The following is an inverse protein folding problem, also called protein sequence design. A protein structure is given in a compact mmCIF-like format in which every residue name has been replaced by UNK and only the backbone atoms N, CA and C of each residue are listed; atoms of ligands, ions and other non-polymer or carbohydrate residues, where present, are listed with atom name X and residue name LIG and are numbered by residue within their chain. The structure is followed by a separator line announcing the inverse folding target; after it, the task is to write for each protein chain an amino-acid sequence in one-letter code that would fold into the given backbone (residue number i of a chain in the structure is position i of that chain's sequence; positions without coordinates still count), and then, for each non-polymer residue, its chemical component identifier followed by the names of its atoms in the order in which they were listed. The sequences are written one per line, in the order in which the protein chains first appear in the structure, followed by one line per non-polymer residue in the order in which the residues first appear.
data_IF_707471899541
#
_entry.id   IF_707471899541
#
_cell.length_a   1.000
_cell.length_b   1.000
_cell.length_c   1.000
_cell.angle_alpha   90.00
_cell.angle_beta   90.00
_cell.angle_gamma   90.00
#
_symmetry.space_group_name_H-M   'P 1'
#
loop_
_entity.id
_entity.type
_entity.pdbx_description
1 polymer ?
#
# COMPACT_ATOMS: atom_id res chain seq x y z
N UNK A 1 -13.17 -17.72 28.13
CA UNK A 1 -11.42 -17.83 27.85
C UNK A 1 -11.85 -18.20 26.51
N UNK A 2 -11.78 -19.72 25.94
CA UNK A 2 -12.73 -20.31 24.99
C UNK A 2 -12.79 -19.19 23.75
N UNK A 3 -13.98 -18.54 24.34
CA UNK A 3 -14.45 -17.55 22.93
C UNK A 3 -13.82 -16.77 22.86
N UNK A 4 -12.94 -16.04 23.56
CA UNK A 4 -11.93 -15.07 23.65
C UNK A 4 -10.99 -15.33 22.49
N UNK A 5 -10.48 -16.64 22.81
CA UNK A 5 -9.60 -17.27 22.09
C UNK A 5 -10.07 -17.89 20.50
N UNK A 6 -11.31 -17.71 20.01
CA UNK A 6 -11.69 -17.70 19.13
C UNK A 6 -11.96 -16.65 18.61
N UNK A 7 -12.27 -15.51 19.24
CA UNK A 7 -12.60 -14.25 18.11
C UNK A 7 -11.16 -13.88 17.75
N UNK A 8 -10.06 -14.05 18.64
CA UNK A 8 -9.01 -13.52 18.46
C UNK A 8 -8.29 -14.49 17.01
N UNK A 9 -8.67 -15.75 17.18
CA UNK A 9 -8.16 -16.94 15.74
C UNK A 9 -8.90 -15.94 14.62
N UNK A 10 -9.70 -15.84 14.84
CA UNK A 10 -11.09 -15.29 13.64
C UNK A 10 -10.75 -14.02 13.12
N UNK A 11 -10.28 -13.33 13.99
CA UNK A 11 -9.72 -11.88 13.66
C UNK A 11 -8.39 -12.00 12.65
N UNK A 12 -7.62 -13.19 12.88
CA UNK A 12 -6.30 -13.21 12.57
C UNK A 12 -6.31 -14.33 11.67
N UNK A 13 -7.58 -15.10 11.25
CA UNK A 13 -7.71 -16.16 10.17
C UNK A 13 -8.31 -14.80 9.02
N UNK A 14 -8.89 -14.05 9.23
CA UNK A 14 -9.72 -12.51 8.48
C UNK A 14 -8.39 -12.13 7.61
N UNK A 15 -7.79 -11.66 8.84
CA UNK A 15 -6.93 -10.94 8.54
C UNK A 15 -5.82 -11.11 7.37
N UNK A 16 -5.23 -12.23 7.82
CA UNK A 16 -4.38 -13.19 6.96
C UNK A 16 -4.96 -13.54 5.45
N UNK A 17 -6.39 -13.95 5.94
CA UNK A 17 -7.16 -14.37 4.15
C UNK A 17 -7.07 -13.64 3.50
N UNK A 18 -7.65 -11.91 4.03
CA UNK A 18 -8.11 -11.15 3.03
C UNK A 18 -6.98 -10.37 2.50
N UNK A 19 -5.97 -10.47 3.34
CA UNK A 19 -4.33 -9.66 2.62
C UNK A 19 -4.22 -10.41 1.30
N UNK A 20 -3.91 -12.13 1.55
CA UNK A 20 -4.14 -12.78 0.60
C UNK A 20 -5.20 -12.67 -0.58
N UNK A 21 -6.14 -12.76 -0.41
CA UNK A 21 -7.27 -12.52 -0.98
C UNK A 21 -7.34 -11.46 -2.32
N UNK A 22 -6.67 -10.00 -1.27
CA UNK A 22 -6.61 -9.12 -2.02
C UNK A 22 -5.58 -9.22 -2.76
N UNK A 23 -4.14 -9.86 -2.76
CA UNK A 23 -3.14 -9.95 -3.18
C UNK A 23 -3.52 -10.90 -4.26
N UNK A 24 -4.23 -11.63 -4.44
CA UNK A 24 -4.79 -12.52 -5.84
C UNK A 24 -5.22 -11.85 -6.17
N UNK A 25 -6.55 -11.16 -6.38
CA UNK A 25 -7.53 -10.23 -6.76
C UNK A 25 -6.67 -9.34 -7.84
N UNK A 26 -5.91 -8.50 -7.07
CA UNK A 26 -4.98 -7.36 -7.79
C UNK A 26 -3.89 -8.07 -8.65
N UNK A 27 -3.57 -9.56 -8.50
CA UNK A 27 -2.67 -10.50 -9.62
C UNK A 27 -3.48 -10.85 -11.11
N UNK A 28 -4.93 -10.72 -10.96
CA UNK A 28 -5.67 -11.02 -11.97
C UNK A 28 -5.38 -9.66 -13.32
N UNK A 29 -5.76 -10.84 -14.31
CA UNK A 29 -5.83 -9.69 -16.08
C UNK A 29 -7.35 -8.14 -15.66
N UNK A 30 -6.24 -7.10 -16.02
CA UNK A 30 -7.65 -5.57 -16.05
C UNK A 30 -8.68 -6.16 -16.51
N UNK A 31 -8.71 -7.00 -17.49
CA UNK A 31 -10.49 -7.20 -18.29
C UNK A 31 -11.17 -7.87 -16.89
N UNK A 32 -10.70 -8.06 -16.14
CA UNK A 32 -11.10 -8.91 -15.04
C UNK A 32 -11.70 -8.07 -13.69
N UNK A 33 -10.95 -7.29 -13.45
CA UNK A 33 -11.02 -5.97 -12.43
C UNK A 33 -12.46 -5.08 -12.39
N UNK A 34 -13.18 -5.10 -13.10
CA UNK A 34 -14.57 -4.69 -13.42
C UNK A 34 -15.74 -5.74 -12.84
N UNK A 35 -15.22 -6.79 -13.08
CA UNK A 35 -16.17 -8.16 -12.67
C UNK A 35 -15.84 -8.22 -11.23
N UNK A 36 -14.84 -8.31 -10.82
CA UNK A 36 -14.34 -8.50 -9.27
C UNK A 36 -14.76 -7.06 -8.61
N UNK A 37 -14.74 -5.91 -9.33
CA UNK A 37 -15.51 -4.40 -8.54
C UNK A 37 -16.97 -4.59 -8.34
N UNK A 38 -17.79 -5.59 -9.10
CA UNK A 38 -19.24 -5.34 -9.39
C UNK A 38 -19.55 -6.19 -8.17
N UNK A 39 -18.93 -7.26 -8.14
CA UNK A 39 -18.96 -8.42 -7.13
C UNK A 39 -18.59 -8.01 -5.57
N UNK A 40 -17.68 -7.35 -5.57
CA UNK A 40 -17.37 -6.91 -4.13
C UNK A 40 -18.08 -5.20 -3.67
N UNK A 41 -18.98 -4.62 -5.25
CA UNK A 41 -20.10 -3.77 -4.66
C UNK A 41 -21.09 -4.72 -3.95
N UNK A 42 -21.76 -5.46 -5.00
CA UNK A 42 -22.85 -6.32 -4.09
C UNK A 42 -22.24 -6.81 -2.44
N UNK A 43 -21.30 -7.46 -2.52
CA UNK A 43 -20.90 -7.47 -1.08
C UNK A 43 -20.80 -6.67 -0.42
N UNK A 44 -20.08 -5.41 -0.38
CA UNK A 44 -20.21 -4.26 0.38
C UNK A 44 -21.90 -3.72 0.85
N UNK A 45 -22.78 -3.58 0.07
CA UNK A 45 -24.00 -3.22 -0.40
C UNK A 45 -25.02 -4.49 1.03
N UNK A 46 -24.73 -5.64 0.88
CA UNK A 46 -24.95 -6.63 1.66
C UNK A 46 -24.52 -6.48 2.61
N UNK A 47 -23.11 -6.06 3.08
CA UNK A 47 -22.72 -6.25 4.38
C UNK A 47 -22.79 -4.49 5.06
N UNK A 48 -23.08 -3.38 4.28
CA UNK A 48 -23.85 -2.72 4.93
C UNK A 48 -25.82 -2.88 5.31
N UNK A 49 -26.25 -3.52 4.64
CA UNK A 49 -27.27 -4.23 5.53
C UNK A 49 -26.97 -5.29 6.97
N UNK A 50 -26.16 -5.96 6.42
CA UNK A 50 -25.58 -6.87 7.50
C UNK A 50 -25.31 -5.97 8.80
N UNK A 51 -24.62 -4.80 9.04
CA UNK A 51 -24.14 -3.87 9.81
C UNK A 51 -25.68 -3.68 10.29
N UNK A 52 -26.37 -3.13 9.35
CA UNK A 52 -27.59 -2.29 10.15
C UNK A 52 -29.04 -3.57 10.97
N UNK A 53 -29.10 -5.01 10.12
CA UNK A 53 -29.73 -5.57 10.78
C UNK A 53 -28.79 -6.15 12.30
N UNK A 54 -27.23 -5.47 12.25
CA UNK A 54 -26.70 -6.22 13.58
C UNK A 54 -26.37 -5.67 14.60
N UNK A 55 -26.84 -3.59 14.24
CA UNK A 55 -26.69 -2.84 15.22
C UNK A 55 -27.71 -3.14 16.22
N UNK A 56 -28.56 -3.71 16.32
CA UNK A 56 -29.96 -4.38 17.40
C UNK A 56 -29.68 -5.22 18.42
N UNK A 57 -28.19 -6.33 17.78
CA UNK A 57 -28.60 -8.14 17.74
C UNK A 57 -27.48 -7.74 18.92
N UNK A 58 -27.94 -7.68 19.85
CA UNK A 58 -26.52 -7.97 21.48
C UNK A 58 -26.36 -9.26 21.71
N UNK A 59 -26.31 -10.27 20.70
CA UNK A 59 -25.83 -11.43 20.62
C UNK A 59 -23.97 -12.03 20.14
N UNK A 60 -23.48 -12.91 20.80
CA UNK A 60 -22.68 -13.21 20.28
C UNK A 60 -22.36 -13.33 18.55
N UNK A 61 -23.21 -13.86 17.82
CA UNK A 61 -23.28 -13.78 16.67
C UNK A 61 -23.60 -12.58 15.93
N UNK A 62 -24.23 -11.49 16.96
CA UNK A 62 -24.39 -10.29 16.40
C UNK A 62 -22.73 -9.08 16.43
N UNK A 63 -21.72 -9.08 17.35
CA UNK A 63 -20.54 -8.97 17.09
C UNK A 63 -19.94 -9.67 16.37
N UNK A 64 -20.00 -11.16 15.90
CA UNK A 64 -18.94 -11.78 14.94
C UNK A 64 -19.78 -10.96 13.32
N UNK A 65 -20.83 -10.94 13.01
CA UNK A 65 -21.35 -10.26 11.83
C UNK A 65 -21.11 -8.78 11.81
N UNK A 66 -21.28 -7.98 12.78
CA UNK A 66 -20.76 -6.73 12.60
C UNK A 66 -19.72 -6.51 12.25
N UNK A 67 -18.59 -6.75 12.90
CA UNK A 67 -16.79 -6.91 12.76
C UNK A 67 -16.95 -7.42 11.13
N UNK A 68 -17.70 -8.47 10.77
CA UNK A 68 -17.39 -9.24 9.49
C UNK A 68 -17.93 -7.89 8.24
N UNK A 69 -18.73 -7.37 8.79
CA UNK A 69 -19.27 -6.71 7.73
C UNK A 69 -18.70 -5.06 7.78
N UNK A 70 -17.90 -4.72 8.53
CA UNK A 70 -16.71 -3.74 8.68
C UNK A 70 -16.21 -3.98 7.93
N UNK A 71 -15.01 -4.97 7.92
CA UNK A 71 -14.18 -5.64 7.06
C UNK A 71 -14.58 -5.55 5.71
N UNK A 72 -15.59 -6.57 5.61
CA UNK A 72 -16.27 -6.42 3.81
C UNK A 72 -16.25 -5.28 3.16
N UNK A 73 -16.96 -4.11 4.24
CA UNK A 73 -16.96 -2.69 3.31
C UNK A 73 -15.82 -2.29 3.17
N UNK A 74 -14.74 -2.62 4.27
CA UNK A 74 -13.31 -2.12 4.32
C UNK A 74 -12.56 -2.79 2.92
N UNK A 75 -13.27 -4.21 2.73
CA UNK A 75 -12.44 -4.56 1.25
C UNK A 75 -12.60 -4.05 0.29
N UNK A 76 -13.83 -3.42 0.40
CA UNK A 76 -14.44 -2.87 -1.10
C UNK A 76 -13.59 -1.61 -1.75
N UNK A 77 -13.57 -0.67 -0.18
CA UNK A 77 -12.23 0.51 -0.24
C UNK A 77 -11.07 0.28 -0.83
N UNK A 78 -10.20 -0.90 -0.14
CA UNK A 78 -8.93 -1.56 -0.18
C UNK A 78 -8.93 -2.11 -1.76
N UNK A 79 -9.81 -2.57 -2.98
CA UNK A 79 -10.02 -3.09 -3.80
C UNK A 79 -9.88 -1.93 -4.58
N UNK A 80 -10.76 -1.20 -4.69
CA UNK A 80 -11.25 0.03 -5.46
C UNK A 80 -9.78 1.17 -5.56
N UNK A 81 -8.61 1.10 -4.81
CA UNK A 81 -7.95 1.43 -4.83
C UNK A 81 -6.56 0.81 -5.31
N UNK A 82 -6.52 -0.69 -5.06
CA UNK A 82 -5.52 -1.08 -5.69
C UNK A 82 -5.80 -1.45 -7.40
N UNK A 83 -6.88 -1.36 -7.79
CA UNK A 83 -7.46 -2.02 -9.31
C UNK A 83 -7.31 0.02 -10.06
N UNK A 84 -7.44 0.85 -9.44
CA UNK A 84 -7.45 2.21 -9.91
C UNK A 84 -8.70 2.75 -9.82
N UNK A 85 -9.59 2.12 -9.58
CA UNK A 85 -10.95 2.58 -9.91
C UNK A 85 -10.98 4.04 -9.13
N UNK A 86 -10.96 3.75 -7.70
CA UNK A 86 -10.81 5.29 -6.72
C UNK A 86 -9.27 5.70 -5.75
N UNK A 87 -9.05 6.29 -7.25
CA UNK A 87 -7.46 7.20 -6.92
C UNK A 87 -7.82 8.77 -6.64
N UNK A 88 -6.72 9.48 -6.93
CA UNK A 88 -7.01 10.81 -7.18
C UNK A 88 -6.55 11.38 -8.49
N UNK A 89 -7.21 12.68 -8.54
CA UNK A 89 -6.85 13.28 -9.68
C UNK A 89 -5.35 13.03 -10.41
N UNK A 90 -4.18 13.10 -9.63
CA UNK A 90 -2.91 13.04 -10.28
C UNK A 90 -2.42 11.77 -9.70
N UNK A 91 -2.44 10.85 -11.45
CA UNK A 91 -1.77 9.79 -12.02
C UNK A 91 -0.41 9.60 -12.51
N UNK A 92 0.15 11.14 -12.12
CA UNK A 92 1.63 11.29 -12.84
C UNK A 92 2.61 11.24 -12.08
N UNK A 93 4.24 10.82 -11.88
CA UNK A 93 5.35 10.71 -11.01
C UNK A 93 5.61 12.40 -10.71
N UNK A 94 6.20 12.04 -9.18
CA UNK A 94 6.29 13.75 -8.61
C UNK A 94 6.86 14.51 -9.32
N UNK A 95 7.27 15.73 -9.82
CA UNK A 95 7.74 16.79 -9.96
C UNK A 95 8.68 16.96 -9.19
N UNK A 96 9.76 17.54 -9.80
CA UNK A 96 11.03 17.56 -8.99
C UNK A 96 10.45 18.94 -8.44
N UNK A 97 10.22 18.97 -6.86
CA UNK A 97 9.90 19.89 -6.20
C UNK A 97 10.64 19.95 -5.05
N UNK A 98 10.76 20.55 -4.50
CA UNK A 98 12.24 20.58 -3.22
C UNK A 98 11.11 21.32 -2.12
N UNK A 99 10.09 22.14 -1.94
CA UNK A 99 8.94 22.35 -0.58
C UNK A 99 8.32 20.79 -0.52
N UNK A 100 8.47 20.80 1.16
CA UNK A 100 7.58 19.79 1.84
C UNK A 100 6.39 20.07 1.95
N UNK A 101 5.89 21.27 1.59
CA UNK A 101 4.13 21.25 1.63
C UNK A 101 3.55 21.14 -0.30
N UNK A 102 4.71 21.32 -1.18
CA UNK A 102 4.10 21.13 -2.16
C UNK A 102 3.82 19.62 -2.74
N UNK A 103 5.05 19.11 -2.14
CA UNK A 103 5.31 17.44 -2.91
C UNK A 103 4.04 17.11 -1.75
N UNK A 104 3.63 17.61 -0.14
CA UNK A 104 2.57 16.87 0.23
C UNK A 104 1.16 17.07 -0.26
N UNK A 105 0.66 18.51 -0.81
CA UNK A 105 -0.27 18.58 -1.25
C UNK A 105 0.08 17.72 -2.90
N UNK A 106 0.68 17.03 -3.50
CA UNK A 106 0.20 16.25 -4.64
C UNK A 106 0.97 14.65 -4.33
N UNK A 107 1.06 14.56 -3.24
CA UNK A 107 0.78 13.32 -2.46
C UNK A 107 -0.73 12.87 -2.11
N UNK A 108 -1.32 14.42 -1.55
CA UNK A 108 -2.71 14.27 -1.34
C UNK A 108 -3.42 13.70 -2.44
N UNK A 109 -2.94 14.99 -3.57
CA UNK A 109 -3.94 14.77 -5.11
C UNK A 109 -3.86 13.49 -5.39
N UNK A 110 -2.94 12.29 -5.35
CA UNK A 110 -2.62 11.27 -5.62
C UNK A 110 -4.21 10.20 -4.98
N UNK A 111 -3.76 10.51 -3.69
CA UNK A 111 -4.92 9.64 -3.03
C UNK A 111 -6.76 10.41 -2.63
N UNK A 112 -6.54 11.65 -2.79
CA UNK A 112 -7.71 12.40 -1.73
C UNK A 112 -9.37 11.81 -2.29
N UNK A 113 -9.54 11.49 -3.55
CA UNK A 113 -10.94 10.97 -3.84
C UNK A 113 -11.20 9.78 -2.99
N UNK A 114 -10.28 8.72 -3.07
CA UNK A 114 -10.34 7.62 -2.29
C UNK A 114 -10.34 8.30 -0.22
N UNK A 115 -9.64 8.77 -0.34
CA UNK A 115 -10.13 9.16 1.62
C UNK A 115 -11.22 9.50 1.78
N UNK A 116 -11.62 10.78 0.77
CA UNK A 116 -12.89 11.50 0.64
C UNK A 116 -14.18 10.15 0.90
N UNK A 117 -13.82 8.99 -0.23
CA UNK A 117 -14.82 7.97 0.00
C UNK A 117 -15.06 7.47 1.13
N UNK A 118 -14.02 6.66 1.87
CA UNK A 118 -13.94 6.27 2.90
C UNK A 118 -14.31 6.98 4.21
N UNK A 119 -14.34 8.35 3.92
CA UNK A 119 -15.26 9.43 4.88
C UNK A 119 -16.39 9.30 4.44
N UNK A 120 -16.93 9.44 3.41
CA UNK A 120 -18.50 9.40 3.50
C UNK A 120 -19.41 8.10 4.01
N UNK A 121 -18.01 6.98 3.64
CA UNK A 121 -18.67 5.58 3.94
C UNK A 121 -19.29 5.25 5.17
N UNK A 122 -17.92 6.05 5.96
CA UNK A 122 -17.74 5.71 7.04
C UNK A 122 -18.82 7.12 8.25
N UNK A 123 -19.29 8.11 7.40
CA UNK A 123 -20.31 8.78 7.67
C UNK A 123 -21.46 8.00 7.17
N UNK A 124 -21.80 7.01 6.18
CA UNK A 124 -22.76 6.40 6.14
C UNK A 124 -22.97 4.95 7.15
N UNK A 125 -22.17 4.87 7.48
CA UNK A 125 -21.72 3.43 8.80
C UNK A 125 -22.27 4.00 10.24
N UNK A 126 -21.85 5.35 10.16
CA UNK A 126 -22.30 5.95 11.44
C UNK A 126 -23.70 6.39 11.65
N UNK A 127 -23.99 7.30 10.63
CA UNK A 127 -25.59 7.07 10.32
C UNK A 127 -26.59 5.94 10.39
N UNK A 128 -25.85 4.63 9.81
CA UNK A 128 -26.78 3.54 9.85
C UNK A 128 -26.81 2.94 11.20
N UNK A 129 -26.11 3.00 12.40
CA UNK A 129 -25.48 2.73 13.43
C UNK A 129 -26.02 3.18 14.42
N UNK A 130 -26.45 4.99 14.29
CA UNK A 130 -27.07 5.96 14.68
C UNK A 130 -27.81 5.16 16.37
N UNK A 131 -27.32 5.42 17.17
CA UNK A 131 -28.17 4.95 18.81
C UNK A 131 -28.02 3.56 18.58
N UNK A 132 -27.58 2.37 17.65
CA UNK A 132 -27.45 1.45 17.88
C UNK A 132 -26.88 0.97 18.75
N UNK A 133 -27.35 -0.18 19.87
CA UNK A 133 -25.85 -0.96 20.85
C UNK A 133 -25.04 -1.44 20.16
N UNK A 134 -24.86 -1.93 19.09
CA UNK A 134 -23.84 -3.03 18.47
C UNK A 134 -23.45 -2.30 17.69
N UNK A 135 -21.92 -1.49 18.18
CA UNK A 135 -20.99 -0.79 16.85
C UNK A 135 -19.89 -1.13 16.82
N UNK A 136 -19.70 -2.64 17.05
CA UNK A 136 -18.36 -3.08 16.48
C UNK A 136 -18.23 -2.84 15.04
N UNK A 137 -18.98 -3.22 13.90
CA UNK A 137 -18.59 -2.72 12.89
C UNK A 137 -18.20 -1.75 12.02
N UNK A 138 -18.68 -0.54 12.73
CA UNK A 138 -18.32 0.59 12.16
C UNK A 138 -16.63 1.16 13.12
N UNK A 139 -16.60 0.58 14.31
CA UNK A 139 -15.29 1.07 14.99
C UNK A 139 -14.31 -0.11 14.45
N UNK A 140 -14.87 -1.24 13.43
CA UNK A 140 -13.70 -2.27 12.77
C UNK A 140 -12.89 -1.13 11.66
N UNK A 141 -13.98 -0.25 11.22
CA UNK A 141 -13.66 -0.05 9.81
C UNK A 141 -13.26 1.62 9.99
N UNK A 142 -13.58 2.23 10.97
CA UNK A 142 -12.59 3.23 11.43
C UNK A 142 -11.46 3.31 11.42
N UNK A 143 -11.04 2.11 12.56
CA UNK A 143 -9.59 1.69 13.15
C UNK A 143 -9.24 1.81 11.94
N UNK A 144 -9.54 0.49 10.73
CA UNK A 144 -9.10 0.63 9.40
C UNK A 144 -8.42 1.89 8.54
N UNK A 145 -9.10 2.14 8.73
CA UNK A 145 -9.04 4.11 8.16
C UNK A 145 -8.12 4.50 8.96
N UNK A 146 -8.21 5.08 10.37
CA UNK A 146 -7.36 5.35 10.60
C UNK A 146 -5.71 5.15 10.63
N UNK A 147 -5.82 3.91 11.10
CA UNK A 147 -4.50 2.79 11.01
C UNK A 147 -4.01 2.56 9.75
N UNK A 148 -4.40 2.79 8.20
CA UNK A 148 -4.12 3.08 6.88
C UNK A 148 -3.53 4.37 6.50
N UNK A 149 -4.51 5.43 6.81
CA UNK A 149 -4.17 6.85 7.01
C UNK A 149 -2.44 7.27 7.45
N UNK A 150 -3.09 6.70 9.03
CA UNK A 150 -1.40 6.94 9.71
C UNK A 150 -0.12 6.10 8.77
N UNK A 151 -0.49 4.83 8.41
CA UNK A 151 0.60 4.23 7.36
C UNK A 151 0.66 4.81 6.32
N UNK A 152 0.02 5.68 5.63
CA UNK A 152 0.41 6.22 4.38
C UNK A 152 1.15 7.82 4.60
N UNK A 153 0.71 8.58 5.82
CA UNK A 153 1.73 9.65 6.30
C UNK A 153 2.89 8.99 7.10
N UNK A 154 3.37 8.37 7.73
CA UNK A 154 4.45 7.93 8.12
C UNK A 154 5.64 6.83 6.73
N UNK A 155 4.89 6.52 5.82
CA UNK A 155 5.63 6.19 4.35
C UNK A 155 5.85 7.23 3.58
N UNK A 156 4.86 8.88 3.93
CA UNK A 156 5.16 9.91 3.05
C UNK A 156 6.16 10.64 3.82
N UNK A 157 6.46 10.65 5.28
CA UNK A 157 7.45 11.53 5.81
C UNK A 157 8.94 10.57 5.56
N UNK A 158 8.61 9.14 5.44
CA UNK A 158 9.31 8.62 5.27
C UNK A 158 9.98 7.08 6.30
N UNK A 159 9.98 5.49 5.86
CA UNK A 159 10.40 4.34 6.62
C UNK A 159 11.28 4.08 5.87
N UNK A 160 12.07 3.02 6.53
CA UNK A 160 12.88 2.35 6.11
C UNK A 160 12.46 1.14 5.19
N UNK A 161 11.20 0.35 5.62
CA UNK A 161 10.47 -0.46 4.42
C UNK A 161 9.25 0.21 3.82
N UNK A 162 9.57 0.37 2.35
CA UNK A 162 8.40 1.26 1.64
C UNK A 162 7.62 -0.03 0.99
N UNK A 163 8.05 -1.47 1.27
CA UNK A 163 6.76 -2.34 1.05
C UNK A 163 6.13 -2.07 -0.58
N UNK A 164 7.67 -1.48 -1.67
CA UNK A 164 7.56 -1.15 -2.74
C UNK A 164 6.97 -2.50 -3.83
N UNK A 165 7.05 -3.86 -4.12
CA UNK A 165 6.55 -4.95 -3.88
C UNK A 165 5.01 -5.32 -3.72
N UNK A 166 4.37 -4.60 -2.98
CA UNK A 166 3.40 -4.76 -2.62
C UNK A 166 2.35 -4.06 -3.69
N UNK A 167 2.83 -2.99 -4.49
CA UNK A 167 1.98 -2.00 -5.38
C UNK A 167 2.21 -2.71 -6.94
N UNK A 168 0.65 -2.19 -7.13
CA UNK A 168 0.99 -2.85 -8.57
C UNK A 168 1.39 -1.93 -9.32
N UNK A 169 1.68 -2.44 -10.66
CA UNK A 169 2.19 -1.47 -11.56
C UNK A 169 2.19 -0.23 -12.02
N UNK A 170 0.83 0.15 -11.99
CA UNK A 170 -0.11 1.14 -12.60
C UNK A 170 0.25 1.92 -11.08
N UNK A 171 0.10 1.60 -10.25
CA UNK A 171 0.71 2.40 -9.20
C UNK A 171 1.96 2.60 -8.46
N UNK A 172 2.90 2.35 -9.44
CA UNK A 172 4.36 2.39 -8.92
C UNK A 172 4.95 3.92 -9.39
N UNK A 173 4.10 4.71 -9.73
CA UNK A 173 4.60 6.26 -9.94
C UNK A 173 4.25 6.89 -8.10
N UNK A 174 3.57 6.01 -7.52
CA UNK A 174 3.33 6.81 -5.92
C UNK A 174 4.60 6.77 -5.39
N UNK A 175 5.85 5.48 -5.82
CA UNK A 175 6.80 5.54 -4.75
C UNK A 175 7.83 6.73 -5.36
N UNK A 176 7.20 7.42 -6.16
CA UNK A 176 8.35 8.82 -6.47
C UNK A 176 7.68 10.12 -5.77
N UNK A 177 6.68 9.93 -4.98
CA UNK A 177 6.41 10.81 -4.17
C UNK A 177 6.76 10.50 -2.17
N UNK A 178 7.25 9.54 -2.02
CA UNK A 178 7.54 8.45 -0.98
C UNK A 178 9.38 8.68 -0.82
N UNK A 179 9.80 9.01 0.81
CA UNK A 179 11.19 9.23 0.53
C UNK A 179 11.40 7.80 1.73
N UNK A 180 12.33 7.42 1.63
CA UNK A 180 13.84 6.57 2.54
C UNK A 180 14.52 7.52 3.61
N UNK A 181 13.70 6.80 4.68
CA UNK A 181 14.32 7.69 5.95
C UNK A 181 14.09 6.40 7.10
N UNK A 182 15.63 6.42 8.02
CA UNK A 182 15.47 5.05 9.23
C UNK A 182 14.50 5.55 10.16
N UNK A 183 13.93 6.81 10.41
CA UNK A 183 12.56 6.82 11.22
C UNK A 183 12.68 8.06 11.16
N UNK A 184 10.95 8.43 11.24
CA UNK A 184 10.12 9.40 11.54
C UNK A 184 9.06 9.96 12.92
N UNK A 185 9.52 10.88 13.14
CA UNK A 185 9.08 11.56 14.19
C UNK A 185 7.43 10.75 14.82
N UNK A 186 6.52 10.52 13.71
CA UNK A 186 5.25 10.44 13.47
C UNK A 186 5.05 8.96 14.01
N UNK A 187 6.09 8.19 13.40
CA UNK A 187 6.29 6.59 14.20
C UNK A 187 5.82 6.37 15.24
N UNK A 188 6.47 6.50 16.58
CA UNK A 188 6.50 6.74 17.99
C UNK A 188 5.16 6.55 18.23
N UNK A 189 4.82 8.06 17.80
CA UNK A 189 3.55 8.64 18.18
C UNK A 189 2.78 7.62 18.04
N UNK A 190 2.09 7.33 16.79
CA UNK A 190 1.06 6.69 15.79
C UNK A 190 1.54 5.25 16.39
N UNK A 191 2.61 4.22 16.76
CA UNK A 191 2.75 2.63 18.07
C UNK A 191 2.51 3.46 19.48
N UNK A 192 2.76 4.36 19.76
CA UNK A 192 2.38 4.56 21.33
C UNK A 192 0.72 4.98 21.52
N UNK A 193 -0.07 5.89 20.85
CA UNK A 193 -1.45 6.39 20.77
C UNK A 193 -1.97 4.73 20.45
N UNK A 194 -1.93 4.26 19.79
CA UNK A 194 -2.26 3.36 19.48
C UNK A 194 -2.60 1.79 20.45
N UNK A 195 -1.14 1.54 20.84
CA UNK A 195 -0.99 0.93 21.93
C UNK A 195 -1.86 1.04 23.09
N UNK A 196 -1.67 2.38 23.23
CA UNK A 196 -2.67 2.58 24.86
C UNK A 196 -4.42 2.40 24.11
N UNK A 197 -4.71 2.90 23.39
CA UNK A 197 -6.23 2.80 22.65
C UNK A 197 -6.48 1.31 22.92
N UNK A 198 -5.98 0.46 21.88
CA UNK A 198 -5.91 -1.24 22.29
C UNK A 198 -6.01 -1.69 23.58
N UNK A 199 -5.12 -1.04 24.68
CA UNK A 199 -5.22 -1.37 25.78
C UNK A 199 -6.58 -0.84 26.79
N UNK A 200 -6.90 -0.04 26.78
CA UNK A 200 -8.18 0.84 26.80
C UNK A 200 -9.61 0.20 26.26
N UNK A 201 -9.37 -0.32 24.95
CA UNK A 201 -10.29 -1.35 24.65
C UNK A 201 -10.83 -2.33 24.93
N UNK A 202 -9.46 -3.09 25.27
CA UNK A 202 -9.57 -4.60 26.19
C UNK A 202 -9.92 -4.08 27.69
N UNK A 203 -9.03 -3.21 28.14
CA UNK A 203 -9.72 -2.98 29.65
C UNK A 203 -10.80 -2.95 30.08
N UNK A 204 -11.32 -2.14 29.35
CA UNK A 204 -12.99 -1.38 29.37
C UNK A 204 -13.87 -2.66 28.76
N UNK A 205 -13.44 -3.25 27.79
CA UNK A 205 -14.71 -4.39 26.81
C UNK A 205 -14.34 -5.48 28.08
N UNK A 206 -13.24 -6.27 28.80
CA UNK A 206 -13.06 -7.14 29.54
C UNK A 206 -13.32 -6.92 31.28
N UNK A 207 -13.89 -5.47 31.54
CA UNK A 207 -14.17 -5.53 32.97
C UNK A 207 -15.20 -6.10 33.58
N UNK A 208 -15.60 -6.57 34.59
CA UNK A 208 -16.57 -7.08 35.20
C UNK A 208 -17.65 -6.63 35.18
N UNK A 209 -19.03 -7.19 34.94
CA UNK A 209 -20.07 -7.02 34.49
C UNK A 209 -20.17 -6.30 33.05
N UNK A 210 -19.27 -6.25 32.41
CA UNK A 210 -19.39 -6.32 30.63
C UNK A 210 -20.39 -7.55 30.24
N UNK A 211 -21.34 -7.43 29.40
CA UNK A 211 -22.25 -8.23 28.16
C UNK A 211 -20.62 -9.37 27.73
N UNK A 212 -21.29 -10.20 27.58
CA UNK A 212 -20.16 -10.69 27.01
C UNK A 212 -20.16 -10.69 25.24
N UNK A 213 -21.20 -10.44 24.52
CA UNK A 213 -21.47 -9.75 22.97
C UNK A 213 -20.20 -8.45 23.05
N UNK A 214 -20.02 -7.70 24.09
CA UNK A 214 -19.18 -6.40 24.14
C UNK A 214 -17.91 -6.77 24.31
N UNK A 215 -17.64 -7.94 25.29
CA UNK A 215 -16.41 -8.55 25.63
C UNK A 215 -15.17 -9.42 24.33
N UNK A 216 -15.91 -9.93 23.52
CA UNK A 216 -15.89 -10.11 22.35
C UNK A 216 -15.97 -9.19 21.29
N UNK A 217 -16.76 -8.56 20.96
CA UNK A 217 -16.60 -6.99 20.06
C UNK A 217 -14.61 -6.54 20.65
N UNK A 218 -15.07 -6.63 21.84
CA UNK A 218 -13.47 -5.47 22.30
C UNK A 218 -11.89 -5.98 22.10
N UNK A 219 -12.46 -7.47 22.08
CA UNK A 219 -11.22 -8.67 21.47
C UNK A 219 -10.75 -8.20 20.55
N UNK A 220 -11.89 -8.50 19.37
CA UNK A 220 -12.43 -8.32 17.91
C UNK A 220 -11.55 -7.19 17.98
N UNK A 221 -11.57 -5.77 17.97
CA UNK A 221 -11.26 -4.56 17.70
C UNK A 221 -9.56 -3.99 18.19
N UNK A 222 -9.44 -4.92 19.49
CA UNK A 222 -8.00 -5.24 20.30
C UNK A 222 -7.35 -6.01 19.36
N UNK A 223 -7.76 -6.69 19.05
CA UNK A 223 -7.22 -7.69 18.35
C UNK A 223 -6.32 -7.05 16.76
N UNK A 224 -7.68 -6.78 16.29
CA UNK A 224 -7.01 -5.41 14.69
C UNK A 224 -6.80 -4.53 14.93
N UNK A 225 -6.09 -3.39 16.28
CA UNK A 225 -5.91 -2.89 16.71
C UNK A 225 -4.21 -2.95 16.73
N UNK A 226 -4.01 -3.99 17.60
CA UNK A 226 -2.58 -5.02 18.24
C UNK A 226 -1.82 -5.27 16.45
N UNK A 227 -2.77 -5.71 15.68
CA UNK A 227 -2.45 -6.44 14.09
C UNK A 227 -1.60 -5.14 13.77
N UNK A 228 -2.65 -4.00 13.54
CA UNK A 228 -2.15 -3.09 12.95
C UNK A 228 -0.82 -1.86 13.52
N UNK A 229 -0.83 -2.36 14.71
CA UNK A 229 0.64 -1.70 15.43
C UNK A 229 1.37 -2.91 14.68
N UNK A 230 1.61 -3.81 14.84
CA UNK A 230 2.47 -4.85 14.39
C UNK A 230 2.91 -4.51 13.11
N UNK A 231 1.96 -3.99 11.92
CA UNK A 231 2.04 -4.15 10.69
C UNK A 231 2.81 -2.26 11.18
N UNK A 232 2.99 -1.64 11.59
CA UNK A 232 3.95 -0.30 11.95
C UNK A 232 4.81 -0.64 12.22
N UNK A 233 5.47 -1.14 13.28
CA UNK A 233 6.66 -2.35 13.18
C UNK A 233 7.18 -2.38 12.33
N UNK A 234 6.69 -3.27 11.26
CA UNK A 234 7.22 -3.97 9.84
C UNK A 234 7.46 -2.64 9.13
N UNK A 235 7.24 -1.51 8.97
CA UNK A 235 7.37 -0.14 8.25
C UNK A 235 8.79 0.14 8.76
N UNK A 236 9.21 0.05 9.83
CA UNK A 236 10.50 0.25 10.07
C UNK A 236 11.55 -0.79 10.75
N UNK A 237 11.34 -1.74 11.13
CA UNK A 237 11.98 -3.25 11.26
C UNK A 237 12.65 -3.86 9.99
N UNK A 238 13.72 -3.92 9.88
CA UNK A 238 14.00 -4.61 8.18
C UNK A 238 13.98 -6.22 7.84
N UNK A 239 12.52 -6.46 8.85
CA UNK A 239 11.63 -7.56 7.73
C UNK A 239 10.79 -7.05 7.05
N UNK A 240 10.81 -7.92 5.99
CA UNK A 240 10.14 -7.89 4.54
C UNK A 240 8.68 -8.38 5.25
N UNK A 241 7.59 -7.87 5.28
CA UNK A 241 6.58 -8.80 5.96
C UNK A 241 5.90 -9.27 4.09
N UNK A 242 6.28 -8.88 3.19
CA UNK A 242 6.03 -9.56 1.99
C UNK A 242 6.86 -11.08 2.04
N UNK A 243 7.13 -11.52 2.95
CA UNK A 243 7.72 -12.81 3.27
C UNK A 243 6.82 -14.28 3.37
N UNK A 244 6.02 -13.55 4.14
CA UNK A 244 4.49 -14.41 4.54
C UNK A 244 3.80 -14.24 3.20
N UNK A 245 3.72 -13.77 2.47
CA UNK A 245 3.02 -14.03 0.84
C UNK A 245 3.62 -13.70 -0.26
N UNK A 246 5.13 -14.82 -0.42
CA UNK A 246 5.91 -14.59 -1.23
C UNK A 246 5.49 -15.33 -2.67
N UNK A 247 4.59 -16.71 -2.35
CA UNK A 247 3.69 -17.00 -2.79
C UNK A 247 2.93 -16.66 -3.32
N UNK A 248 2.26 -15.74 -3.73
CA UNK A 248 1.55 -14.79 -3.70
C UNK A 248 1.85 -14.08 -4.85
N UNK A 249 3.13 -13.03 -4.40
CA UNK A 249 3.75 -12.71 -5.30
C UNK A 249 4.15 -12.86 -6.73
N UNK A 250 4.81 -14.56 -6.09
CA UNK A 250 5.39 -15.14 -7.30
C UNK A 250 4.47 -16.51 -8.38
N UNK A 251 3.19 -16.11 -7.69
CA UNK A 251 2.19 -16.51 -8.73
C UNK A 251 1.85 -15.35 -9.71
N UNK A 252 1.84 -14.13 -9.00
CA UNK A 252 1.03 -13.01 -9.98
C UNK A 252 2.77 -12.93 -11.28
N UNK A 253 4.02 -12.68 -10.63
CA UNK A 253 5.11 -12.80 -12.01
C UNK A 253 4.85 -13.71 -12.56
N UNK A 254 4.19 -14.77 -11.95
CA UNK A 254 4.78 -15.99 -13.44
C UNK A 254 3.69 -15.68 -13.93
N UNK A 255 2.44 -15.12 -14.19
CA UNK A 255 1.24 -15.15 -14.35
C UNK A 255 1.34 -13.69 -15.33
N UNK A 256 2.28 -13.10 -15.11
CA UNK A 256 2.30 -11.52 -15.74
C UNK A 256 3.45 -12.44 -17.21
N UNK A 257 4.32 -12.91 -16.75
CA UNK A 257 5.58 -13.25 -17.53
C UNK A 257 5.04 -14.20 -18.74
N UNK A 258 3.74 -14.94 -18.21
CA UNK A 258 3.01 -15.69 -19.18
C UNK A 258 1.84 -15.00 -20.00
N UNK A 259 1.82 -13.85 -19.44
CA UNK A 259 0.61 -12.79 -20.61
C UNK A 259 1.59 -12.12 -21.30
N UNK A 260 2.80 -11.75 -20.98
CA UNK A 260 3.94 -11.00 -21.48
C UNK A 260 4.47 -11.74 -22.91
N UNK A 261 4.35 -12.98 -22.79
CA UNK A 261 4.94 -14.03 -23.53
C UNK A 261 4.04 -14.23 -24.62
N UNK A 262 2.60 -14.12 -24.55
CA UNK A 262 1.51 -14.44 -25.49
C UNK A 262 1.31 -13.92 -26.34
N UNK A 263 2.23 -12.32 -25.93
CA UNK A 263 1.65 -10.59 -26.66
C UNK A 263 3.09 -10.44 -28.15
N UNK A 264 3.40 -11.56 -28.73
CA UNK A 264 3.30 -11.30 -30.42
C UNK A 264 2.74 -12.03 -31.10
N UNK A 265 1.56 -11.52 -31.54
CA UNK A 265 1.08 -12.43 -33.35
C UNK A 265 -0.32 -12.88 -32.85
N UNK A 266 -1.49 -12.02 -32.80
CA UNK A 266 -2.61 -12.57 -33.52
C UNK A 266 -3.59 -11.03 -33.33
N UNK A 267 -3.09 -10.04 -34.30
CA UNK A 267 -3.89 -9.45 -35.32
C UNK A 267 -4.44 -10.17 -36.04
N UNK A 268 -5.10 -11.22 -36.06
CA UNK A 268 -5.75 -11.52 -37.40
C UNK A 268 -7.53 -10.68 -37.91
N UNK A 269 -6.96 -10.32 -38.73
CA UNK A 269 -7.67 -8.95 -39.45
C UNK A 269 -9.39 -9.11 -39.75
N UNK A 270 -10.13 -8.44 -39.58
CA UNK A 270 -11.51 -8.17 -40.23
C UNK A 270 -11.75 -6.37 -40.09
N UNK A 271 -11.34 -6.10 -41.07
CA UNK A 271 -12.55 -4.51 -41.73
C UNK A 271 -12.55 -3.72 -40.60
N UNK A 272 -11.68 -2.33 -40.98
CA UNK A 272 -12.50 -0.89 -41.20
C UNK A 272 -12.26 0.03 -40.72
N UNK A 273 -10.82 0.74 -41.31
CA UNK A 273 -10.80 2.04 -41.48
C UNK A 273 -9.29 2.05 -42.17
N UNK A 274 -9.17 2.55 -43.30
CA UNK A 274 -8.24 2.58 -44.23
C UNK A 274 -7.08 4.09 -44.06
N UNK A 275 -6.12 3.68 -43.78
CA UNK A 275 -4.79 4.98 -43.81
C UNK A 275 -3.52 4.31 -44.76
N UNK A 276 -3.93 4.80 -46.31
CA UNK A 276 -3.12 4.37 -47.12
C UNK A 276 -1.61 4.84 -46.72
N UNK A 277 -0.48 4.19 -47.00
CA UNK A 277 0.70 4.28 -46.74
C UNK A 277 1.74 5.31 -47.77
N UNK A 278 1.78 6.62 -47.73
CA UNK A 278 2.41 7.37 -48.74
C UNK A 278 3.69 6.74 -49.32
N UNK A 279 3.53 6.18 -50.41
CA UNK A 279 5.24 5.89 -51.11
C UNK A 279 5.99 6.37 -50.88
N UNK A 280 7.49 5.70 -50.87
CA UNK A 280 8.83 6.57 -51.42
C UNK A 280 8.79 7.05 -52.47
N UNK A 281 8.72 8.10 -53.21
CA UNK A 281 9.28 8.20 -54.19
C UNK A 281 10.54 9.21 -54.51
N UNK A 282 11.33 8.74 -55.47
CA UNK A 282 12.41 9.50 -55.78
C UNK A 282 12.46 11.25 -56.81
N UNK A 283 13.06 12.02 -56.53
CA UNK A 283 13.45 13.14 -57.13
C UNK A 283 14.31 13.80 -56.91
N UNK A 284 15.73 13.82 -57.25
CA UNK A 284 16.42 14.88 -57.34
C UNK A 284 16.34 15.18 -59.20
N UNK A 285 16.71 16.76 -59.22
CA UNK A 285 17.30 18.28 -58.73
C UNK A 285 16.71 19.20 -59.32
N UNK A 286 16.98 20.32 -58.37
CA UNK A 286 17.57 21.76 -59.07
C UNK A 286 18.15 22.80 -58.03
N UNK A 287 19.01 23.50 -58.74
CA UNK A 287 20.05 24.68 -58.17
C UNK A 287 19.25 25.75 -57.70
N UNK A 288 19.55 26.53 -56.91
CA UNK A 288 20.06 27.90 -56.65
C UNK A 288 19.02 28.63 -55.84
N UNK A 289 19.48 28.97 -54.55
CA UNK A 289 19.75 30.88 -53.85
C UNK A 289 20.13 30.85 -52.80
N UNK A 290 21.07 31.42 -52.97
CA UNK A 290 22.66 31.59 -51.39
C UNK A 290 21.11 32.74 -50.75
N UNK A 291 21.49 33.21 -49.65
CA UNK A 291 22.48 33.55 -48.25
C UNK A 291 21.34 33.82 -47.00
N UNK A 292 21.94 33.42 -45.82
CA UNK A 292 21.93 34.69 -44.86
C UNK A 292 21.82 33.28 -43.44
N UNK A 293 22.65 33.81 -42.54
CA UNK A 293 22.76 33.80 -41.12
C UNK A 293 23.38 31.96 -40.62
N UNK A 294 24.30 31.96 -40.67
CA UNK A 294 25.03 30.97 -40.28
C UNK A 294 25.44 30.76 -38.70
N UNK A 295 24.87 29.78 -38.24
CA UNK A 295 25.63 28.96 -37.01
C UNK A 295 25.54 27.55 -37.56
N UNK A 296 27.34 26.84 -36.59
CA UNK A 296 27.82 26.10 -37.08
C UNK A 296 26.96 24.95 -35.82
N UNK A 297 26.78 24.08 -35.91
CA UNK A 297 26.83 23.01 -34.22
C UNK A 297 27.32 21.71 -35.70
N UNK A 298 28.68 21.64 -35.07
CA UNK A 298 29.05 20.59 -35.83
C UNK A 298 28.79 18.96 -35.25
N UNK A 299 28.69 18.38 -35.70
CA UNK A 299 27.61 16.92 -35.41
C UNK A 299 29.54 16.29 -34.95
N UNK A 300 29.23 15.67 -33.85
CA UNK A 300 30.03 13.98 -33.36
C UNK A 300 29.75 13.67 -32.11
N UNK A 301 29.05 12.58 -32.29
CA UNK A 301 29.18 11.55 -31.05
C UNK A 301 29.84 9.90 -32.06
N UNK A 302 31.12 9.62 -30.93
CA UNK A 302 30.34 8.74 -30.38
C UNK A 302 31.64 8.21 -28.66
N UNK A 303 30.96 7.42 -27.97
CA UNK A 303 31.29 6.47 -27.04
C UNK A 303 32.74 6.52 -25.64
N UNK A 304 32.52 5.86 -25.22
CA UNK A 304 33.70 5.37 -24.16
C UNK A 304 34.02 5.89 -23.18
N UNK A 305 33.37 5.85 -21.56
CA UNK A 305 34.18 6.24 -20.87
C UNK A 305 34.50 4.84 -19.90
N UNK A 306 35.12 4.06 -19.86
CA UNK A 306 36.00 3.04 -19.13
C UNK A 306 35.88 3.86 -17.40
N UNK A 307 35.17 3.46 -16.50
CA UNK A 307 35.91 3.73 -15.00
C UNK A 307 36.00 2.52 -14.50
N UNK A 308 37.71 2.36 -14.48
CA UNK A 308 37.89 1.38 -13.56
C UNK A 308 37.31 1.33 -12.45
N UNK A 309 36.88 0.42 -11.34
CA UNK A 309 36.81 0.90 -9.88
C UNK A 309 38.15 -0.01 -8.77
N UNK A 310 38.23 0.82 -8.14
CA UNK A 310 39.55 1.03 -7.46
C UNK A 310 38.87 0.87 -6.27
N UNK A 311 39.48 -0.31 -5.38
CA UNK A 311 39.04 -1.07 -4.26
C UNK A 311 39.80 -1.06 -3.21
N UNK A 312 39.72 -0.01 -1.71
CA UNK A 312 40.66 0.36 -0.91
C UNK A 312 41.60 -1.31 -0.63
N UNK A 313 42.94 -1.22 -0.62
CA UNK A 313 43.44 -3.04 0.03
C UNK A 313 43.62 -1.59 1.48
N UNK A 314 43.06 -2.47 2.63
CA UNK A 314 43.47 -2.32 3.81
C UNK A 314 44.52 -3.62 4.54
N UNK A 315 45.58 -3.03 4.54
CA UNK A 315 47.10 -3.79 5.22
C UNK A 315 47.66 -2.81 6.54
N UNK A 316 47.51 -3.53 7.68
CA UNK A 316 47.89 -3.06 9.06
C UNK A 316 49.54 -2.69 9.02
N UNK A 317 49.40 -1.12 9.57
CA UNK A 317 50.83 -0.60 9.85
C UNK A 317 51.51 -1.20 11.02
N UNK A 318 52.68 -1.69 11.24
CA UNK A 318 53.61 -2.10 12.15
C UNK A 318 54.46 -0.84 12.56
N UNK A 319 54.10 -0.67 13.59
CA UNK A 319 54.84 0.00 14.83
C UNK A 319 56.69 -0.30 14.84
N UNK A 320 57.56 -0.17 14.95
CA UNK A 320 58.72 -0.27 15.61
C UNK A 320 58.84 0.25 17.12
N UNK A 321 59.42 -0.68 17.98
CA UNK A 321 59.48 -0.37 19.36
C UNK A 321 60.83 0.31 19.26
N UNK A 322 61.50 0.94 20.27
CA UNK A 322 62.49 1.25 21.71
C UNK A 322 61.66 1.78 23.02
N UNK A 323 62.28 1.18 23.98
CA UNK A 323 63.01 0.63 24.63
C UNK A 323 62.98 0.72 25.93
N UNK A 324 63.18 -0.37 26.88
CA UNK A 324 63.91 -0.66 28.47
C UNK A 324 63.38 0.94 29.35
N UNK A 325 62.86 0.47 30.50
CA UNK A 325 63.68 0.16 31.52
C UNK A 325 62.60 -0.41 33.14
N UNK A 326 62.57 -1.45 33.69
CA UNK A 326 62.17 -2.37 34.59
C UNK A 326 62.12 -1.81 36.04
N UNK A 327 61.36 -2.59 37.13
CA UNK A 327 61.34 -2.52 38.35
C UNK A 327 59.71 -2.26 39.12
N UNK A 328 59.31 -3.44 39.61
CA UNK A 328 58.84 -4.07 40.37
C UNK A 328 58.45 -3.57 41.68
N UNK A 329 57.35 -4.45 41.76
CA UNK A 329 56.58 -4.53 43.29
C UNK A 329 56.09 -3.43 44.74
N UNK A 330 55.38 -3.50 44.80
CA UNK A 330 54.73 -3.24 45.61
C UNK A 330 53.18 -2.78 45.90
#
# INVERSE_FOLDING_TARGET
MLEYGLAILYALFIWWFSTGLILYLDGLPRRTFSWSMVVMTVIALAALYGLWVSGTDNSMGGAYLSFTCGLLVWAWHELSFLTGYLTGPRRTPCPKVDSFWARFRYASETVIHHEIAIAATAGLMAMLTWGASNQIGLWTFVILWLMRLSAKLNIFLGVANLAEEFLPPHLRYLETYFRRRPLNLLFPVSVTVSTIVTVLILERGLAEGVPAWEAVGAVFLGTLLALAVLEHWFLVLPIQATALWQWALDAQRTRRRKNASVAPGEVEGDDLFQVLPVSAGTTKPAKGIEEAAGISWGTHSPLTRMQSWDVPNNKPQVFPGRGSAPGSLD
#
